data_IF_302128153250
#
_entry.id   IF_302128153250
#
_cell.length_a   1.000
_cell.length_b   1.000
_cell.length_c   1.000
_cell.angle_alpha   90.00
_cell.angle_beta   90.00
_cell.angle_gamma   90.00
#
_symmetry.space_group_name_H-M   'P 1'
#
loop_
_entity.id
_entity.type
_entity.pdbx_description
1 polymer ?
#
# COMPACT_ATOMS: atom_id res chain seq x y z
N UNK A 1 -45.31 10.50 -10.19
CA UNK A 1 -44.47 9.11 -10.62
C UNK A 1 -43.20 9.55 -11.14
N UNK A 2 -42.15 10.04 -10.61
CA UNK A 2 -41.14 10.43 -10.81
C UNK A 2 -40.50 9.27 -11.82
N UNK A 3 -40.15 10.19 -12.89
CA UNK A 3 -39.27 9.64 -14.43
C UNK A 3 -37.99 9.20 -13.95
N UNK A 4 -38.00 7.36 -13.48
CA UNK A 4 -36.74 7.03 -13.42
C UNK A 4 -35.59 7.89 -14.71
N UNK A 5 -35.51 8.38 -15.47
CA UNK A 5 -34.69 8.79 -16.60
C UNK A 5 -34.49 10.17 -16.55
N UNK A 6 -33.24 10.49 -15.77
CA UNK A 6 -32.83 11.93 -15.25
C UNK A 6 -31.37 12.43 -15.96
N UNK A 7 -31.03 12.87 -17.28
CA UNK A 7 -30.36 13.32 -18.10
C UNK A 7 -28.83 13.82 -16.70
N UNK A 8 -29.52 14.95 -16.42
CA UNK A 8 -28.81 16.05 -14.85
C UNK A 8 -28.80 15.24 -13.52
N UNK A 9 -28.80 13.96 -13.91
CA UNK A 9 -28.83 12.93 -12.09
C UNK A 9 -27.43 13.35 -12.18
N UNK A 10 -26.78 13.64 -11.02
CA UNK A 10 -25.54 12.90 -10.92
C UNK A 10 -25.32 11.78 -9.74
N UNK A 11 -25.88 10.61 -10.09
CA UNK A 11 -26.48 9.43 -9.52
C UNK A 11 -26.27 8.54 -10.75
N UNK A 12 -26.57 9.10 -12.00
CA UNK A 12 -26.36 8.29 -13.73
C UNK A 12 -25.03 7.62 -13.31
N UNK A 13 -24.80 6.31 -12.60
CA UNK A 13 -23.91 5.74 -12.80
C UNK A 13 -24.37 4.14 -14.02
N UNK A 14 -23.64 4.03 -14.34
CA UNK A 14 -23.70 2.82 -15.68
C UNK A 14 -22.74 2.07 -15.24
N UNK A 15 -23.29 0.85 -15.20
CA UNK A 15 -22.68 -0.32 -15.38
C UNK A 15 -22.10 -0.21 -17.07
N UNK A 16 -20.94 -0.47 -17.89
CA UNK A 16 -20.43 -0.81 -19.13
C UNK A 16 -20.71 -2.16 -19.39
N UNK A 17 -21.76 -2.78 -19.12
CA UNK A 17 -21.84 -3.59 -20.11
C UNK A 17 -22.11 -3.33 -21.65
N UNK A 18 -20.85 -3.84 -22.39
CA UNK A 18 -20.39 -3.65 -23.54
C UNK A 18 -21.63 -4.88 -24.66
N UNK A 19 -22.79 -4.77 -24.37
CA UNK A 19 -23.60 -5.74 -25.09
C UNK A 19 -23.65 -5.27 -26.91
N UNK A 20 -23.15 -5.81 -27.82
CA UNK A 20 -23.34 -5.67 -28.92
C UNK A 20 -24.95 -5.71 -29.29
N UNK A 21 -25.51 -5.39 -29.42
CA UNK A 21 -26.82 -5.81 -29.68
C UNK A 21 -26.84 -6.07 -31.46
N UNK A 22 -26.58 -7.75 -31.09
CA UNK A 22 -27.24 -8.14 -32.24
C UNK A 22 -28.62 -8.06 -32.52
N UNK A 23 -29.01 -7.71 -33.94
CA UNK A 23 -29.96 -7.16 -34.00
C UNK A 23 -31.08 -8.35 -34.69
N UNK A 24 -31.84 -9.02 -33.84
CA UNK A 24 -32.84 -10.21 -33.96
C UNK A 24 -34.23 -9.68 -34.91
N UNK A 25 -34.10 -9.88 -35.55
CA UNK A 25 -35.48 -9.19 -36.60
C UNK A 25 -36.71 -10.59 -36.63
N UNK A 26 -37.87 -10.28 -35.21
CA UNK A 26 -38.43 -10.88 -35.42
C UNK A 26 -39.92 -10.36 -35.34
N UNK A 27 -40.55 -10.24 -36.59
CA UNK A 27 -42.02 -10.23 -36.84
C UNK A 27 -43.36 -10.10 -35.57
N UNK A 28 -43.67 -8.68 -35.18
CA UNK A 28 -44.71 -8.27 -34.22
C UNK A 28 -45.08 -6.91 -34.18
N UNK A 29 -46.43 -6.81 -34.50
CA UNK A 29 -47.25 -5.32 -34.96
C UNK A 29 -46.27 -4.51 -33.24
N UNK A 30 -45.54 -4.73 -32.72
CA UNK A 30 -44.89 -3.92 -31.27
C UNK A 30 -43.73 -3.04 -32.16
N UNK A 31 -43.38 -2.14 -31.77
CA UNK A 31 -42.41 -1.05 -31.90
C UNK A 31 -41.25 -1.37 -31.94
N UNK A 32 -40.22 -1.37 -33.03
CA UNK A 32 -39.31 -2.37 -32.98
C UNK A 32 -37.85 -1.78 -32.13
N UNK A 33 -37.67 -0.48 -31.87
CA UNK A 33 -36.27 -0.78 -30.75
C UNK A 33 -36.60 0.09 -29.45
N UNK A 34 -36.83 -1.02 -28.89
CA UNK A 34 -37.40 -1.15 -27.29
C UNK A 34 -36.40 -2.20 -26.67
N UNK A 35 -35.60 -1.39 -26.09
CA UNK A 35 -34.66 -2.44 -24.59
C UNK A 35 -34.30 -1.39 -23.31
N UNK A 36 -34.39 -2.48 -22.48
CA UNK A 36 -34.34 -2.02 -20.65
C UNK A 36 -32.95 -1.50 -20.26
N UNK A 37 -33.20 -0.77 -19.98
CA UNK A 37 -31.29 -0.18 -19.25
C UNK A 37 -31.65 -0.34 -17.97
N UNK A 38 -30.38 -1.02 -17.48
CA UNK A 38 -30.57 -0.36 -15.71
C UNK A 38 -29.66 0.79 -15.54
N UNK A 39 -30.42 1.89 -14.35
CA UNK A 39 -29.92 2.73 -13.92
C UNK A 39 -29.45 2.53 -12.25
N UNK A 40 -28.21 3.20 -11.96
CA UNK A 40 -28.10 3.68 -10.57
C UNK A 40 -28.68 4.23 -9.76
N UNK A 41 -29.32 3.79 -8.65
CA UNK A 41 -29.64 5.00 -8.13
C UNK A 41 -29.28 4.13 -6.63
N UNK A 42 -29.35 5.08 -5.52
CA UNK A 42 -29.39 5.07 -4.07
C UNK A 42 -30.24 4.37 -3.43
N UNK A 43 -29.89 3.05 -2.87
CA UNK A 43 -30.70 1.75 -1.99
C UNK A 43 -31.58 2.72 -1.29
N UNK A 44 -31.51 3.82 -1.06
CA UNK A 44 -33.32 4.63 0.02
C UNK A 44 -34.03 4.93 -0.83
N UNK A 45 -33.77 5.51 -2.43
CA UNK A 45 -34.61 5.56 -3.18
C UNK A 45 -35.12 5.11 -4.24
N UNK A 46 -34.69 3.91 -4.25
CA UNK A 46 -35.44 2.66 -5.14
C UNK A 46 -36.97 2.52 -5.08
N UNK A 47 -37.66 2.56 -4.38
CA UNK A 47 -38.98 2.49 -4.21
C UNK A 47 -39.70 3.73 -4.47
N UNK A 48 -38.62 4.59 -5.04
CA UNK A 48 -39.68 6.08 -5.61
C UNK A 48 -40.16 6.14 -7.48
N UNK A 49 -39.11 5.23 -7.63
CA UNK A 49 -39.05 4.11 -8.92
C UNK A 49 -40.03 3.51 -9.41
N UNK A 50 -41.26 3.61 -10.33
CA UNK A 50 -42.07 2.57 -10.42
C UNK A 50 -41.95 2.17 -12.02
N UNK A 51 -42.63 1.49 -12.95
CA UNK A 51 -43.25 1.11 -14.15
C UNK A 51 -43.27 2.56 -14.75
N UNK A 52 -42.58 3.15 -15.88
CA UNK A 52 -42.39 4.24 -16.67
C UNK A 52 -44.09 4.43 -16.97
N UNK A 53 -45.10 5.25 -17.70
CA UNK A 53 -45.90 5.68 -18.39
C UNK A 53 -46.02 4.82 -19.81
N UNK A 54 -44.80 5.15 -20.43
CA UNK A 54 -43.90 4.64 -21.71
C UNK A 54 -43.54 3.12 -21.79
N UNK A 55 -44.04 2.38 -20.52
CA UNK A 55 -43.88 0.80 -21.25
C UNK A 55 -45.66 -0.01 -21.16
N UNK A 56 -45.69 -0.03 -22.51
CA UNK A 56 -47.10 -0.40 -22.97
C UNK A 56 -46.90 -2.23 -22.96
N UNK A 57 -45.87 -2.51 -22.74
CA UNK A 57 -45.71 -4.25 -23.11
C UNK A 57 -45.15 -4.67 -21.61
N UNK A 58 -46.26 -4.95 -20.94
CA UNK A 58 -46.34 -5.63 -19.65
C UNK A 58 -45.00 -6.78 -19.38
N UNK A 59 -45.40 -7.56 -20.11
CA UNK A 59 -44.27 -9.05 -20.05
C UNK A 59 -43.28 -8.44 -20.07
N UNK A 60 -42.57 -7.35 -21.23
CA UNK A 60 -41.09 -6.84 -21.43
C UNK A 60 -40.74 -6.28 -19.86
N UNK A 61 -41.61 -5.36 -19.30
CA UNK A 61 -41.53 -4.49 -18.01
C UNK A 61 -41.24 -6.06 -17.24
N UNK A 62 -42.09 -6.76 -16.66
CA UNK A 62 -41.85 -7.78 -15.92
C UNK A 62 -40.61 -8.90 -15.83
N UNK A 63 -39.77 -8.90 -17.24
CA UNK A 63 -39.00 -9.57 -17.70
C UNK A 63 -37.74 -9.19 -17.42
N UNK A 64 -37.84 -7.13 -17.62
CA UNK A 64 -36.44 -6.55 -16.66
C UNK A 64 -36.26 -6.42 -15.60
N UNK A 65 -37.77 -6.32 -15.12
CA UNK A 65 -37.49 -6.64 -13.41
C UNK A 65 -36.95 -7.98 -12.74
N UNK A 66 -37.04 -9.00 -13.62
CA UNK A 66 -36.55 -10.55 -12.80
C UNK A 66 -35.34 -10.50 -13.53
N UNK A 67 -34.80 -9.70 -14.55
CA UNK A 67 -33.52 -10.33 -14.80
C UNK A 67 -32.58 -8.91 -14.83
N UNK A 68 -32.87 -7.80 -13.69
CA UNK A 68 -31.97 -7.40 -12.75
C UNK A 68 -30.92 -7.63 -12.14
N UNK A 69 -29.54 -7.25 -12.27
CA UNK A 69 -28.32 -7.79 -11.62
C UNK A 69 -28.55 -7.22 -10.28
N UNK A 70 -29.13 -6.53 -9.76
CA UNK A 70 -29.34 -6.05 -8.12
C UNK A 70 -30.38 -4.96 -7.87
N UNK A 71 -31.77 -6.17 -7.52
CA UNK A 71 -32.72 -4.69 -7.17
C UNK A 71 -32.82 -3.68 -6.13
N UNK A 72 -31.82 -3.87 -5.11
CA UNK A 72 -31.64 -2.83 -4.25
C UNK A 72 -30.81 -2.02 -4.98
N UNK A 73 -30.51 -1.23 -6.22
CA UNK A 73 -29.66 -0.23 -6.20
C UNK A 73 -29.79 -0.13 -8.00
N UNK A 74 -30.17 -0.59 -8.54
CA UNK A 74 -30.88 -0.70 -9.95
C UNK A 74 -31.92 -0.61 -10.03
N UNK A 75 -32.63 0.49 -11.15
CA UNK A 75 -33.54 0.44 -11.53
C UNK A 75 -33.79 0.66 -13.05
N UNK A 76 -34.90 -0.80 -13.53
CA UNK A 76 -35.63 -0.50 -15.02
C UNK A 76 -35.98 1.02 -15.75
N UNK A 77 -35.29 1.34 -16.97
CA UNK A 77 -35.30 2.06 -17.75
C UNK A 77 -35.66 1.82 -19.02
N UNK A 78 -36.96 2.08 -19.38
CA UNK A 78 -36.94 1.91 -21.24
C UNK A 78 -36.49 3.08 -21.93
N UNK A 79 -35.45 2.18 -22.66
CA UNK A 79 -35.27 3.50 -24.21
C UNK A 79 -35.77 3.09 -25.64
N UNK A 80 -36.46 4.43 -26.09
CA UNK A 80 -37.24 3.88 -27.35
C UNK A 80 -36.68 4.63 -28.34
N UNK A 81 -36.19 3.74 -29.29
CA UNK A 81 -35.31 4.62 -30.60
C UNK A 81 -33.69 5.04 -30.12
N UNK A 82 -33.49 5.49 -31.03
CA UNK A 82 -31.79 6.28 -31.38
C UNK A 82 -31.80 7.54 -30.68
N UNK A 83 -32.71 8.45 -30.13
CA UNK A 83 -32.43 10.00 -29.87
C UNK A 83 -32.26 9.13 -28.47
N UNK A 84 -33.45 8.34 -27.19
CA UNK A 84 -32.67 7.88 -25.96
C UNK A 84 -31.42 7.23 -25.66
N UNK A 85 -30.90 6.76 -27.00
CA UNK A 85 -29.48 6.01 -26.94
C UNK A 85 -28.37 7.08 -27.21
N UNK A 86 -28.37 8.20 -27.81
CA UNK A 86 -27.72 8.89 -28.22
C UNK A 86 -27.67 10.36 -26.58
N UNK A 87 -28.83 10.40 -25.58
CA UNK A 87 -28.74 10.87 -24.68
C UNK A 87 -28.10 10.03 -23.69
N UNK A 88 -27.77 8.94 -24.31
CA UNK A 88 -27.24 7.70 -22.96
C UNK A 88 -25.41 8.13 -23.09
N UNK A 89 -25.39 8.16 -24.34
CA UNK A 89 -23.94 8.18 -24.70
C UNK A 89 -23.70 9.43 -24.41
N UNK A 90 -24.47 10.78 -24.53
CA UNK A 90 -23.84 12.29 -23.71
C UNK A 90 -24.08 11.88 -23.02
N UNK A 91 -24.57 11.32 -21.69
CA UNK A 91 -24.45 11.50 -20.09
C UNK A 91 -23.71 10.71 -19.64
N UNK A 92 -23.15 9.20 -20.82
CA UNK A 92 -22.02 8.40 -20.46
C UNK A 92 -20.50 8.92 -20.69
N UNK A 93 -20.60 10.05 -21.74
CA UNK A 93 -19.06 10.69 -22.22
C UNK A 93 -19.15 11.58 -20.86
N UNK A 94 -20.27 12.74 -20.64
CA UNK A 94 -19.82 13.30 -19.35
C UNK A 94 -19.60 13.25 -17.68
N UNK A 95 -19.91 11.74 -17.90
CA UNK A 95 -19.47 11.08 -16.76
C UNK A 95 -18.60 10.49 -16.99
N UNK A 96 -17.54 10.04 -17.41
CA UNK A 96 -16.51 9.53 -17.96
C UNK A 96 -15.02 10.81 -18.01
N UNK A 97 -15.72 12.06 -18.33
CA UNK A 97 -14.99 12.92 -17.87
C UNK A 97 -14.99 13.43 -16.69
N UNK A 98 -15.94 13.69 -16.03
CA UNK A 98 -15.91 13.92 -14.63
C UNK A 98 -15.10 12.88 -13.82
N UNK A 99 -15.14 11.65 -14.01
CA UNK A 99 -14.20 10.46 -13.59
C UNK A 99 -13.17 10.63 -14.12
N UNK A 100 -12.56 11.23 -15.38
CA UNK A 100 -11.03 11.80 -15.35
C UNK A 100 -10.71 12.72 -14.87
N UNK A 101 -11.29 13.86 -14.47
CA UNK A 101 -11.28 15.23 -12.99
C UNK A 101 -10.01 14.56 -11.78
N UNK A 102 -11.49 13.06 -11.66
CA UNK A 102 -11.61 12.82 -9.98
C UNK A 102 -10.14 11.78 -9.95
N UNK A 103 -9.69 11.23 -11.34
CA UNK A 103 -8.79 10.09 -11.32
C UNK A 103 -7.00 11.09 -11.31
N UNK A 104 -7.13 12.33 -11.93
CA UNK A 104 -6.06 13.51 -11.75
C UNK A 104 -6.07 14.28 -10.66
N UNK A 105 -6.99 14.54 -10.41
CA UNK A 105 -6.79 15.14 -8.78
C UNK A 105 -6.22 14.02 -7.51
N UNK A 106 -6.52 12.96 -7.67
CA UNK A 106 -6.29 11.58 -7.25
C UNK A 106 -4.89 11.29 -6.86
N UNK A 107 -4.34 11.51 -8.15
CA UNK A 107 -3.13 11.63 -8.89
C UNK A 107 -2.21 12.93 -8.62
N UNK A 108 -2.82 13.88 -8.48
CA UNK A 108 -1.82 14.87 -8.28
C UNK A 108 -1.54 14.95 -6.39
N UNK A 109 -2.61 14.54 -5.82
CA UNK A 109 -2.65 14.16 -4.23
C UNK A 109 -1.53 12.82 -3.60
N UNK A 110 -1.61 12.32 -4.53
CA UNK A 110 -0.84 11.09 -4.17
C UNK A 110 0.55 11.27 -4.86
N UNK A 111 0.51 12.27 -5.58
CA UNK A 111 2.42 12.83 -6.11
C UNK A 111 2.79 13.94 -4.91
N UNK A 112 1.66 14.63 -4.21
CA UNK A 112 1.66 15.47 -3.29
C UNK A 112 2.38 14.88 -2.07
N UNK A 113 1.92 14.11 -1.42
CA UNK A 113 2.05 13.02 -0.09
C UNK A 113 3.28 12.71 -0.62
N UNK A 114 3.68 11.73 -1.32
CA UNK A 114 5.08 10.81 -1.78
C UNK A 114 6.36 12.26 -2.17
N UNK A 115 6.10 13.20 -2.56
CA UNK A 115 7.08 14.48 -2.07
C UNK A 115 7.27 14.68 -0.86
N UNK A 116 6.19 15.27 -0.09
CA UNK A 116 6.26 15.53 1.47
C UNK A 116 6.97 14.00 1.99
N UNK A 117 6.56 13.03 1.71
CA UNK A 117 7.26 12.06 2.53
C UNK A 117 8.66 11.98 2.21
N UNK A 118 9.24 11.96 1.09
CA UNK A 118 10.70 12.24 0.44
C UNK A 118 11.44 13.11 0.98
N UNK A 119 10.69 14.71 0.89
CA UNK A 119 11.48 15.84 1.33
C UNK A 119 11.62 16.34 2.67
N UNK A 120 10.70 15.82 3.46
CA UNK A 120 10.28 16.17 4.47
C UNK A 120 10.27 15.16 6.12
N UNK A 121 9.16 14.34 5.25
CA UNK A 121 9.12 13.28 6.40
C UNK A 121 10.28 12.44 7.15
N UNK A 122 10.94 11.72 5.82
CA UNK A 122 12.24 11.04 5.88
C UNK A 122 13.54 11.67 6.51
N UNK A 123 13.54 12.84 6.38
CA UNK A 123 14.86 13.81 6.47
C UNK A 123 14.37 13.74 8.30
N UNK A 124 13.64 14.39 8.75
CA UNK A 124 13.06 14.72 9.93
C UNK A 124 13.27 13.11 10.76
N UNK A 125 13.01 12.11 10.19
CA UNK A 125 13.13 10.61 10.82
C UNK A 125 14.33 10.21 10.87
N UNK A 126 14.89 10.49 10.22
CA UNK A 126 16.62 10.46 9.68
C UNK A 126 17.29 11.49 11.46
N UNK A 127 16.94 12.75 11.41
CA UNK A 127 17.13 13.58 12.75
C UNK A 127 16.72 13.28 13.58
N UNK A 128 15.64 12.86 13.82
CA UNK A 128 15.21 12.55 15.30
C UNK A 128 15.79 11.09 15.59
N UNK A 129 15.66 10.61 14.96
CA UNK A 129 17.16 8.67 15.24
C UNK A 129 18.34 9.28 15.65
N UNK A 130 19.12 10.31 14.56
CA UNK A 130 20.26 10.47 15.44
C UNK A 130 19.75 10.98 16.27
N UNK A 131 19.34 11.91 16.97
CA UNK A 131 19.43 13.02 18.00
C UNK A 131 18.75 11.85 19.22
N UNK A 132 18.17 10.91 19.28
CA UNK A 132 17.69 9.91 20.32
C UNK A 132 19.27 9.36 20.32
N UNK A 133 19.91 8.70 20.00
CA UNK A 133 20.94 8.32 19.79
C UNK A 133 22.36 9.43 20.72
N UNK A 134 21.64 10.51 20.19
CA UNK A 134 23.31 11.42 20.77
C UNK A 134 22.44 11.70 22.41
N UNK A 135 21.28 11.92 22.33
CA UNK A 135 20.50 11.91 23.77
C UNK A 135 20.60 10.60 24.84
N UNK A 136 20.45 9.42 23.95
CA UNK A 136 20.25 8.38 25.05
C UNK A 136 22.16 7.93 25.82
N UNK A 137 23.13 8.53 24.44
CA UNK A 137 24.47 8.68 24.81
C UNK A 137 24.70 9.54 25.93
N UNK A 138 23.99 10.89 25.75
CA UNK A 138 24.20 11.96 26.78
C UNK A 138 23.45 11.13 28.38
N UNK A 139 22.45 10.53 28.29
CA UNK A 139 21.58 9.39 29.71
C UNK A 139 22.57 8.76 30.18
N UNK A 140 23.43 7.98 29.50
CA UNK A 140 24.11 7.14 29.76
C UNK A 140 25.82 7.52 30.67
N UNK A 141 25.93 8.40 29.62
CA UNK A 141 27.01 9.19 30.55
C UNK A 141 26.42 10.09 31.77
N UNK A 142 25.61 10.32 32.26
CA UNK A 142 25.17 11.21 33.41
C UNK A 142 24.67 9.97 34.07
N UNK A 143 24.26 8.49 34.05
CA UNK A 143 24.39 7.56 35.06
C UNK A 143 25.48 7.33 35.22
N UNK A 144 26.38 7.16 34.78
CA UNK A 144 27.63 6.46 34.66
C UNK A 144 27.93 7.60 36.07
N UNK A 145 27.66 9.03 36.26
CA UNK A 145 28.45 9.81 37.15
C UNK A 145 27.61 9.72 38.52
N UNK A 146 26.29 9.19 38.25
CA UNK A 146 25.29 9.85 39.24
C UNK A 146 25.68 9.14 40.52
N UNK A 147 26.61 7.82 40.87
CA UNK A 147 27.43 7.87 42.19
C UNK A 147 28.30 8.72 42.71
N UNK A 148 28.53 10.17 41.59
CA UNK A 148 29.09 11.21 42.29
C UNK A 148 28.26 12.02 42.66
N UNK A 149 27.01 12.02 42.09
CA UNK A 149 26.15 13.11 42.72
C UNK A 149 25.15 12.63 43.47
N UNK A 150 24.97 11.47 43.84
CA UNK A 150 23.63 10.70 44.75
C UNK A 150 24.89 9.89 45.91
N UNK A 151 24.79 11.01 47.07
CA UNK A 151 25.87 10.41 48.00
C UNK A 151 25.20 8.60 48.59
N UNK A 152 24.04 8.62 48.54
CA UNK A 152 23.64 7.35 49.33
C UNK A 152 23.94 5.95 48.35
N UNK A 153 24.13 6.13 46.73
CA UNK A 153 24.74 5.11 45.74
C UNK A 153 26.18 4.87 46.12
N UNK A 154 27.00 5.97 46.80
CA UNK A 154 28.36 5.88 46.55
C UNK A 154 28.66 4.61 48.08
N UNK A 155 27.78 4.68 49.45
CA UNK A 155 27.95 4.37 50.49
C UNK A 155 27.29 2.88 50.23
N UNK A 156 26.41 2.89 49.43
CA UNK A 156 25.78 1.29 49.08
C UNK A 156 26.74 0.27 48.73
N UNK A 157 26.71 -0.99 49.61
CA UNK A 157 27.27 -2.32 48.61
C UNK A 157 26.52 -2.18 47.35
N UNK A 158 27.64 -3.04 46.28
CA UNK A 158 27.49 -3.44 45.04
C UNK A 158 25.75 -4.35 45.27
N UNK A 159 25.03 -4.10 44.46
CA UNK A 159 24.00 -5.55 44.47
C UNK A 159 24.22 -6.27 43.19
N UNK A 160 23.61 -7.15 43.55
CA UNK A 160 23.69 -8.65 42.77
C UNK A 160 23.61 -8.63 41.22
N UNK A 161 22.51 -7.11 41.06
CA UNK A 161 22.11 -6.96 39.86
C UNK A 161 23.20 -6.35 38.99
N UNK A 162 23.79 -5.45 39.73
CA UNK A 162 25.02 -4.40 39.56
C UNK A 162 26.31 -5.53 39.09
N UNK A 163 26.34 -6.66 40.05
CA UNK A 163 27.71 -7.23 40.00
C UNK A 163 27.41 -8.61 38.73
N UNK A 164 26.15 -8.66 38.37
CA UNK A 164 25.62 -9.42 37.20
C UNK A 164 25.97 -8.75 35.79
N UNK A 165 25.49 -7.35 35.98
CA UNK A 165 25.55 -6.52 34.95
C UNK A 165 27.02 -6.17 34.75
N UNK A 166 28.24 -5.47 35.77
CA UNK A 166 29.69 -6.08 35.44
C UNK A 166 29.67 -6.92 34.83
N UNK A 167 29.79 -8.46 35.53
CA UNK A 167 30.34 -9.39 34.84
C UNK A 167 30.38 -9.33 33.20
N UNK A 168 28.72 -9.17 32.67
CA UNK A 168 28.51 -8.99 31.00
C UNK A 168 29.47 -7.89 30.65
N UNK A 169 29.17 -6.97 31.27
CA UNK A 169 29.89 -5.64 30.55
C UNK A 169 31.21 -6.29 30.34
N UNK A 170 32.40 -7.20 31.55
CA UNK A 170 33.66 -7.48 31.03
C UNK A 170 33.63 -8.42 30.74
N UNK A 171 32.97 -8.85 30.07
CA UNK A 171 32.74 -10.10 29.34
C UNK A 171 32.92 -9.63 27.52
N UNK A 172 31.87 -8.70 27.07
CA UNK A 172 31.78 -7.66 26.00
C UNK A 172 32.86 -7.38 26.36
N UNK A 173 33.72 -6.74 27.29
CA UNK A 173 34.84 -5.73 26.62
C UNK A 173 36.15 -6.90 26.61
N UNK A 174 35.75 -8.11 27.34
CA UNK A 174 37.39 -8.54 26.62
C UNK A 174 37.14 -9.14 25.06
N UNK A 175 35.57 -9.51 24.76
CA UNK A 175 35.79 -9.93 23.85
C UNK A 175 36.24 -9.27 22.84
N UNK A 176 35.76 -7.81 22.51
CA UNK A 176 36.03 -6.34 21.77
C UNK A 176 37.84 -6.11 22.14
N UNK A 177 38.58 -6.66 23.17
CA UNK A 177 40.03 -6.67 23.33
C UNK A 177 40.74 -7.09 22.60
N UNK A 178 40.13 -8.27 22.92
CA UNK A 178 40.67 -9.58 22.23
C UNK A 178 41.16 -9.45 21.02
N UNK A 179 43.04 -9.82 21.09
CA UNK A 179 43.68 -9.80 19.62
C UNK A 179 42.69 -9.96 18.65
N UNK A 180 42.31 -9.86 17.69
CA UNK A 180 40.99 -10.44 16.66
C UNK A 180 39.41 -10.79 16.84
N UNK A 181 39.16 -9.53 17.65
CA UNK A 181 37.71 -9.58 18.04
C UNK A 181 36.96 -8.24 16.82
N UNK A 182 37.53 -6.61 17.56
CA UNK A 182 37.40 -5.59 16.70
C UNK A 182 38.22 -5.67 15.59
N UNK A 183 39.73 -6.11 15.66
CA UNK A 183 40.75 -6.73 14.38
C UNK A 183 39.90 -7.62 13.51
N UNK A 184 38.85 -8.64 14.06
CA UNK A 184 38.39 -9.65 13.15
C UNK A 184 37.13 -8.64 12.23
N UNK A 185 36.24 -7.99 13.08
CA UNK A 185 35.18 -7.50 12.48
C UNK A 185 35.73 -5.92 11.18
N UNK A 186 37.05 -5.62 11.38
CA UNK A 186 37.82 -4.42 10.68
C UNK A 186 38.39 -4.82 9.68
N UNK A 187 39.35 -6.23 9.81
CA UNK A 187 39.56 -6.97 8.78
C UNK A 187 38.45 -7.48 7.87
N UNK A 188 37.80 -8.04 8.22
CA UNK A 188 36.44 -8.61 7.29
C UNK A 188 35.47 -7.35 6.65
N UNK A 189 36.05 -6.16 6.91
CA UNK A 189 35.07 -4.80 6.79
C UNK A 189 35.84 -4.31 5.84
N UNK A 190 37.06 -4.07 5.89
CA UNK A 190 38.52 -3.90 4.74
C UNK A 190 38.15 -4.64 4.03
N UNK A 191 37.92 -6.40 3.49
CA UNK A 191 38.22 -7.22 2.74
C UNK A 191 36.69 -6.68 2.18
N UNK A 192 35.51 -6.17 2.58
CA UNK A 192 34.12 -6.40 2.11
C UNK A 192 34.47 -4.69 1.16
N UNK A 193 35.24 -3.10 1.65
CA UNK A 193 35.64 -2.63 1.23
C UNK A 193 36.52 -2.49 0.15
N UNK A 194 37.51 -3.74 -0.07
CA UNK A 194 38.27 -3.93 -1.63
C UNK A 194 36.92 -4.88 -2.33
N UNK A 195 36.66 -5.85 -2.19
CA UNK A 195 35.61 -5.79 -2.71
C UNK A 195 34.41 -5.43 -3.70
N UNK A 196 34.05 -4.44 -2.69
CA UNK A 196 33.00 -2.95 -3.35
C UNK A 196 33.84 -2.28 -4.16
N UNK A 197 35.56 -2.11 -4.28
CA UNK A 197 35.87 -1.07 -4.56
C UNK A 197 36.51 -1.77 -5.73
N UNK A 198 36.31 -3.30 -5.83
CA UNK A 198 36.46 -3.88 -7.61
C UNK A 198 36.01 -4.20 -8.05
N UNK A 199 34.19 -4.57 -7.70
CA UNK A 199 33.00 -4.44 -8.46
C UNK A 199 32.73 -3.36 -8.84
N UNK A 200 33.17 -2.23 -7.91
CA UNK A 200 32.52 -0.24 -8.69
C UNK A 200 34.02 -0.33 -9.76
N UNK A 201 34.95 -0.58 -9.74
CA UNK A 201 35.97 -0.44 -10.64
C UNK A 201 36.23 -1.31 -11.82
N UNK A 202 35.02 -2.42 -11.81
CA UNK A 202 34.90 -3.61 -12.68
C UNK A 202 33.75 -2.83 -13.01
N UNK A 203 32.73 -2.28 -13.19
CA UNK A 203 31.50 -1.11 -13.49
C UNK A 203 31.96 -0.47 -14.21
N UNK A 204 32.98 0.15 -13.51
CA UNK A 204 33.27 1.26 -14.20
C UNK A 204 34.18 1.25 -16.14
N UNK A 205 34.80 0.14 -15.33
CA UNK A 205 35.93 -0.50 -16.79
C UNK A 205 34.98 -1.64 -17.51
N UNK A 206 34.01 -1.59 -17.44
CA UNK A 206 32.53 -1.97 -18.44
C UNK A 206 32.11 -0.75 -18.97
N UNK A 207 31.76 0.28 -18.55
CA UNK A 207 31.73 1.77 -19.00
C UNK A 207 32.13 2.14 -20.04
N UNK A 208 33.77 2.18 -19.43
CA UNK A 208 34.92 2.73 -20.19
C UNK A 208 35.38 2.18 -21.46
N UNK A 209 34.88 1.13 -21.39
CA UNK A 209 36.02 -0.02 -22.07
C UNK A 209 35.36 -0.64 -23.56
N UNK A 210 34.18 -0.40 -24.11
CA UNK A 210 33.99 -0.47 -25.23
C UNK A 210 32.32 0.62 -26.05
N UNK A 211 33.83 0.89 -27.34
CA UNK A 211 32.94 0.90 -28.69
C UNK A 211 32.18 -0.04 -29.46
N UNK A 212 31.97 -1.05 -28.53
CA UNK A 212 30.87 -2.02 -28.91
C UNK A 212 29.54 -2.29 -28.04
N UNK A 213 28.50 -2.04 -28.64
CA UNK A 213 27.10 -1.72 -28.34
C UNK A 213 26.79 -3.08 -27.82
N UNK A 214 27.14 -3.59 -26.78
CA UNK A 214 25.91 -4.43 -25.40
C UNK A 214 26.00 -3.23 -24.73
N UNK A 215 24.99 -2.52 -25.13
CA UNK A 215 23.83 -1.68 -24.43
C UNK A 215 23.19 -2.75 -23.99
N UNK A 216 22.89 -2.71 -22.69
CA UNK A 216 21.63 -4.12 -22.36
C UNK A 216 20.63 -3.41 -23.31
N UNK A 217 20.36 -4.21 -24.32
CA UNK A 217 19.24 -4.46 -24.72
C UNK A 217 17.81 -4.72 -23.95
N UNK A 218 17.14 -4.08 -23.61
CA UNK A 218 16.12 -4.67 -22.66
C UNK A 218 15.99 -5.98 -23.55
N UNK A 219 15.97 -6.79 -23.11
CA UNK A 219 15.84 -7.98 -23.86
C UNK A 219 14.25 -8.56 -24.30
N UNK A 220 13.41 -8.29 -23.28
CA UNK A 220 11.98 -8.06 -23.10
C UNK A 220 11.26 -7.36 -22.01
N UNK A 221 10.97 -5.93 -22.37
CA UNK A 221 9.96 -5.28 -21.60
C UNK A 221 8.94 -6.36 -20.72
N UNK A 222 8.03 -6.80 -21.99
CA UNK A 222 7.15 -7.99 -21.12
C UNK A 222 7.72 -8.93 -20.41
N UNK A 223 8.42 -9.48 -20.83
CA UNK A 223 8.85 -10.43 -19.62
C UNK A 223 9.40 -9.61 -17.92
N UNK A 224 10.10 -8.91 -18.52
CA UNK A 224 10.42 -7.57 -17.03
C UNK A 224 9.55 -7.46 -16.57
N UNK A 225 8.47 -6.98 -16.96
CA UNK A 225 6.83 -6.58 -16.19
C UNK A 225 5.99 -7.67 -15.81
N UNK A 226 6.88 -8.96 -16.45
CA UNK A 226 5.84 -10.22 -15.27
C UNK A 226 6.74 -10.41 -14.32
N UNK A 227 8.07 -10.45 -14.73
CA UNK A 227 9.04 -10.51 -13.07
C UNK A 227 8.57 -9.64 -12.11
N UNK A 228 8.27 -8.31 -12.33
CA UNK A 228 8.38 -7.38 -11.63
C UNK A 228 6.81 -7.55 -10.84
N UNK A 229 6.12 -7.94 -11.68
CA UNK A 229 4.49 -8.43 -11.34
C UNK A 229 4.38 -9.37 -10.53
N UNK A 230 5.21 -10.83 -10.61
CA UNK A 230 5.57 -11.75 -9.86
C UNK A 230 5.91 -11.74 -8.22
N UNK A 231 7.18 -10.61 -8.70
CA UNK A 231 7.86 -10.14 -7.33
C UNK A 231 7.09 -9.30 -6.36
N UNK A 232 5.93 -8.69 -7.28
CA UNK A 232 4.74 -7.48 -6.78
C UNK A 232 3.88 -8.35 -5.60
N UNK A 233 3.56 -9.77 -6.22
CA UNK A 233 2.58 -10.33 -5.37
C UNK A 233 3.36 -11.57 -4.78
N UNK A 234 4.80 -11.65 -4.78
CA UNK A 234 5.54 -12.59 -4.13
C UNK A 234 5.73 -11.23 -2.10
N UNK A 235 5.78 -10.09 -2.88
CA UNK A 235 6.31 -9.08 -1.90
C UNK A 235 4.88 -8.70 -1.09
N UNK A 236 3.75 -9.13 -1.54
CA UNK A 236 2.63 -8.78 -0.72
C UNK A 236 2.39 -10.13 0.15
N UNK A 237 2.29 -11.35 -1.00
CA UNK A 237 2.25 -12.54 -0.39
C UNK A 237 2.98 -12.38 1.40
N UNK A 238 4.37 -11.84 1.53
CA UNK A 238 4.98 -11.92 2.11
C UNK A 238 5.04 -10.67 3.20
N UNK A 239 4.81 -9.74 2.74
CA UNK A 239 3.80 -8.92 3.80
C UNK A 239 2.52 -9.81 4.39
N UNK A 240 2.04 -10.06 3.95
CA UNK A 240 0.58 -10.66 4.59
C UNK A 240 1.19 -12.10 5.94
N UNK A 241 2.16 -12.66 5.50
CA UNK A 241 2.26 -13.93 5.97
C UNK A 241 2.90 -13.16 7.70
N UNK A 242 3.93 -12.21 7.11
CA UNK A 242 4.70 -11.40 8.22
C UNK A 242 3.88 -10.75 9.27
N UNK A 243 2.73 -10.35 8.74
CA UNK A 243 1.61 -9.90 9.77
C UNK A 243 0.81 -10.61 10.25
N UNK A 244 0.34 -11.56 9.92
CA UNK A 244 0.04 -12.76 10.07
C UNK A 244 1.14 -13.76 11.44
N UNK A 245 1.75 -13.66 11.53
CA UNK A 245 2.88 -14.54 12.49
C UNK A 245 3.26 -13.18 13.32
N UNK A 246 3.19 -12.12 12.89
CA UNK A 246 3.48 -10.94 14.25
C UNK A 246 1.52 -10.81 15.24
N UNK A 247 0.75 -11.33 14.35
CA UNK A 247 -0.42 -11.58 14.87
C UNK A 247 -0.55 -12.74 16.25
N UNK A 248 -0.28 -13.87 15.17
CA UNK A 248 -0.12 -15.06 15.81
C UNK A 248 0.79 -15.05 17.13
N UNK A 249 2.11 -14.19 16.97
CA UNK A 249 2.88 -13.98 18.08
C UNK A 249 2.24 -13.13 19.62
N UNK A 250 1.44 -12.43 18.77
CA UNK A 250 0.80 -11.47 19.78
C UNK A 250 -0.11 -12.12 20.65
N UNK A 251 -1.11 -13.30 20.07
CA UNK A 251 -2.06 -14.16 20.34
C UNK A 251 -1.60 -14.78 21.44
N UNK A 252 -0.03 -15.90 20.78
CA UNK A 252 0.44 -16.64 22.04
C UNK A 252 0.98 -16.00 23.02
N UNK A 253 1.77 -14.67 23.05
CA UNK A 253 2.01 -13.78 23.85
C UNK A 253 0.73 -14.12 25.29
N UNK A 254 -0.71 -13.63 24.55
CA UNK A 254 -1.45 -13.62 25.63
C UNK A 254 -1.79 -15.03 26.03
N UNK A 255 -1.98 -15.58 25.34
CA UNK A 255 -2.25 -17.53 25.78
C UNK A 255 -1.18 -17.44 26.52
N UNK A 256 -0.05 -17.40 26.58
CA UNK A 256 0.99 -18.12 28.11
C UNK A 256 0.87 -17.08 28.63
N UNK A 257 0.14 -15.67 28.98
CA UNK A 257 -0.05 -15.05 30.17
C UNK A 257 0.93 -13.94 30.16
N UNK A 258 1.86 -13.98 29.22
CA UNK A 258 2.95 -12.78 29.01
C UNK A 258 2.11 -11.83 28.45
N UNK A 259 1.21 -10.90 29.49
CA UNK A 259 0.17 -9.70 29.18
C UNK A 259 1.30 -8.83 29.15
N UNK A 260 1.41 -8.18 27.93
CA UNK A 260 2.09 -6.90 27.69
C UNK A 260 3.66 -6.73 28.58
N UNK A 261 4.99 -6.75 27.76
CA UNK A 261 5.71 -5.99 28.00
C UNK A 261 4.85 -4.78 27.84
N UNK A 262 4.92 -3.93 29.27
CA UNK A 262 4.75 -2.20 28.84
C UNK A 262 5.81 -1.75 27.47
N UNK A 263 4.91 -1.29 26.37
CA UNK A 263 5.97 -0.95 25.44
C UNK A 263 7.08 -0.57 25.50
N UNK A 264 8.16 -1.25 25.75
CA UNK A 264 9.43 -0.71 25.74
C UNK A 264 9.85 -0.09 24.26
N UNK A 265 10.01 1.22 24.69
CA UNK A 265 10.62 1.93 23.32
C UNK A 265 11.28 1.77 22.88
N UNK A 266 12.46 1.40 23.52
CA UNK A 266 13.45 0.37 22.64
C UNK A 266 13.28 -0.08 21.95
N UNK A 267 12.28 -1.85 22.00
CA UNK A 267 12.15 -3.06 21.04
C UNK A 267 11.84 -2.29 19.74
N UNK A 268 10.97 -1.29 19.82
CA UNK A 268 10.73 -0.49 18.59
C UNK A 268 11.93 -0.19 17.47
N UNK A 269 13.27 0.48 18.07
CA UNK A 269 14.30 0.98 17.60
C UNK A 269 14.84 -0.15 17.05
N UNK A 270 15.01 -1.58 17.69
CA UNK A 270 15.98 -2.98 17.23
C UNK A 270 15.06 -3.10 16.30
N UNK A 271 14.11 -3.36 15.29
CA UNK A 271 13.41 -3.78 14.94
C UNK A 271 13.33 -2.90 13.29
N UNK A 272 13.36 -2.14 13.47
CA UNK A 272 13.80 -0.79 12.47
C UNK A 272 15.30 -0.76 12.13
N UNK A 273 16.05 -1.48 12.45
CA UNK A 273 17.72 -1.41 12.22
C UNK A 273 18.04 -2.58 11.58
N UNK A 274 17.01 -3.39 11.67
CA UNK A 274 17.24 -4.61 10.52
C UNK A 274 16.70 -4.40 8.90
N UNK A 275 15.47 -3.64 8.92
CA UNK A 275 14.70 -3.26 8.10
C UNK A 275 15.32 -1.96 7.26
N UNK A 276 16.28 -1.27 7.38
CA UNK A 276 16.92 -0.39 6.86
C UNK A 276 18.25 -0.82 6.08
N UNK A 277 18.75 -1.66 6.72
CA UNK A 277 19.89 -2.34 5.52
C UNK A 277 19.49 -3.10 4.40
N UNK A 278 18.31 -2.87 3.84
CA UNK A 278 18.38 -3.45 2.67
C UNK A 278 17.94 -2.98 1.59
N UNK A 279 17.98 -1.29 1.70
CA UNK A 279 17.21 -0.37 1.08
C UNK A 279 18.17 0.90 0.99
N UNK A 280 19.72 0.78 1.52
CA UNK A 280 20.78 1.51 0.39
C UNK A 280 21.55 0.81 -0.16
#
# INVERSE_FOLDING_TARGET
>A
MTHAWNPNSPQCRFQVSFCCVKCSHGCGADKPWQHYFYNLVDPSQVHLYGRPPNAYNEALWQKAVRENPDPSCFVPVLATGFDDLQKRVEAQTQQAAAHQEKLKDLQTRIAALTQRHQLSNASRLQRASALQTQLTHRVLKLVQHLHLLIPALRSSALRPEEEALRTALEEIDEEVRRPGGTGRIRGKLNELWALVGAVSAAREKGRSGAGSGVEWAVVDEDGLAQIAQILAEEQAGLAHLTKLLQKDMKDLAVIQGSSSPEEDPDSLMSSTATLRASTL
#
